data_IF_720921100392
#
_entry.id   IF_720921100392
#
_cell.length_a   1.000
_cell.length_b   1.000
_cell.length_c   1.000
_cell.angle_alpha   90.00
_cell.angle_beta   90.00
_cell.angle_gamma   90.00
#
_symmetry.space_group_name_H-M   'P 1'
#
loop_
_entity.id
_entity.type
_entity.pdbx_description
1 polymer ?
#
# COMPACT_ATOMS: atom_id res chain seq x y z
N UNK A 1 9.76 -1.01 18.10
CA UNK A 1 9.30 0.05 17.71
C UNK A 1 7.86 0.15 16.84
N UNK A 2 7.89 -1.08 15.91
CA UNK A 2 6.63 -1.49 15.41
C UNK A 2 5.25 -2.08 16.19
N UNK A 3 5.84 -3.11 17.23
CA UNK A 3 5.05 -3.70 18.23
C UNK A 3 3.90 -2.14 19.09
N UNK A 4 5.07 -1.18 19.21
CA UNK A 4 4.52 -0.14 19.69
C UNK A 4 3.40 0.93 19.28
N UNK A 5 3.49 0.70 17.59
CA UNK A 5 3.04 1.71 17.02
C UNK A 5 1.37 0.82 17.10
N UNK A 6 1.74 -0.37 16.59
CA UNK A 6 0.69 -1.39 16.44
C UNK A 6 -0.38 -1.18 18.01
N UNK A 7 0.32 -1.37 19.40
CA UNK A 7 -0.19 -1.25 20.30
C UNK A 7 -0.98 -0.47 20.46
N UNK A 8 0.08 1.00 20.47
CA UNK A 8 -1.28 2.63 20.51
C UNK A 8 -2.07 2.55 19.70
N UNK A 9 -1.90 2.10 18.47
CA UNK A 9 -3.06 1.90 17.69
C UNK A 9 -4.34 1.57 18.59
N UNK A 10 -3.92 0.32 19.31
CA UNK A 10 -5.55 -0.72 19.44
C UNK A 10 -5.77 0.30 20.85
N UNK A 11 -5.40 0.89 21.57
CA UNK A 11 -5.82 1.54 23.20
C UNK A 11 -7.38 2.40 23.06
N UNK A 12 -6.89 3.91 21.96
CA UNK A 12 -7.91 4.84 22.68
C UNK A 12 -7.74 5.72 21.66
N UNK A 13 -7.41 5.38 20.61
CA UNK A 13 -7.46 6.16 19.04
C UNK A 13 -9.04 6.30 18.49
N UNK A 14 -9.41 7.47 17.45
CA UNK A 14 -10.08 7.13 17.06
C UNK A 14 -9.92 5.70 15.42
N UNK A 15 -10.74 5.54 14.98
CA UNK A 15 -10.79 4.73 13.81
C UNK A 15 -9.46 5.31 12.37
N UNK A 16 -10.31 6.51 12.21
CA UNK A 16 -9.12 7.30 11.59
C UNK A 16 -7.97 7.51 11.87
N UNK A 17 -7.77 7.44 12.91
CA UNK A 17 -6.02 7.80 13.32
C UNK A 17 -5.49 6.58 13.42
N UNK A 18 -6.43 4.88 13.40
CA UNK A 18 -5.56 3.87 13.18
C UNK A 18 -5.55 3.58 11.90
N UNK A 19 -6.72 3.76 11.46
CA UNK A 19 -6.12 3.82 9.48
C UNK A 19 -5.45 4.56 9.22
N UNK A 20 -4.70 5.88 9.66
CA UNK A 20 -3.83 6.47 9.23
C UNK A 20 -2.13 6.02 9.50
N UNK A 21 -2.17 5.68 10.70
CA UNK A 21 -0.84 4.80 11.76
C UNK A 21 -0.90 3.48 10.47
N UNK A 22 -2.14 2.93 9.90
CA UNK A 22 -1.69 1.61 9.86
C UNK A 22 -0.99 2.00 8.46
N UNK A 23 -1.58 2.93 7.28
CA UNK A 23 -1.16 3.53 5.87
C UNK A 23 0.29 4.04 6.37
N UNK A 24 0.41 4.46 6.96
CA UNK A 24 2.21 5.20 7.85
C UNK A 24 2.91 3.89 7.25
N UNK A 25 2.56 2.69 8.37
CA UNK A 25 3.64 1.33 8.88
C UNK A 25 3.44 0.69 7.64
N UNK A 26 2.52 0.59 6.88
CA UNK A 26 2.41 0.07 6.14
C UNK A 26 3.41 0.19 4.61
N UNK A 27 3.32 1.66 4.31
CA UNK A 27 3.90 2.34 3.53
C UNK A 27 5.09 2.29 4.27
N UNK A 28 5.27 2.89 4.91
CA UNK A 28 7.09 2.29 5.62
C UNK A 28 7.74 1.17 5.23
N UNK A 29 7.14 0.47 5.81
CA UNK A 29 6.97 -1.55 6.02
C UNK A 29 7.81 -1.45 4.24
N UNK A 30 6.64 -1.38 3.19
CA UNK A 30 6.91 -1.38 1.97
C UNK A 30 7.86 -1.06 1.27
N UNK A 31 8.96 -0.46 1.71
CA UNK A 31 10.27 0.09 1.57
C UNK A 31 11.46 -0.12 1.67
N UNK A 32 11.21 -1.15 3.06
CA UNK A 32 12.54 -1.98 3.73
C UNK A 32 13.57 -2.25 2.41
N UNK A 33 15.08 -2.30 2.78
CA UNK A 33 15.89 -2.78 1.91
C UNK A 33 16.25 -4.59 2.08
N UNK A 34 17.03 -4.91 1.97
CA UNK A 34 17.68 -6.06 1.69
C UNK A 34 17.84 -6.70 3.26
N UNK A 35 18.23 -5.60 4.06
CA UNK A 35 18.90 -5.65 5.35
C UNK A 35 18.14 -5.63 6.33
N UNK A 36 16.57 -5.50 5.96
CA UNK A 36 15.91 -5.44 7.11
C UNK A 36 14.70 -6.18 7.01
N UNK A 37 14.73 -6.70 5.64
CA UNK A 37 13.17 -7.62 4.86
C UNK A 37 13.20 -8.32 5.81
N UNK A 38 13.95 -9.52 6.44
CA UNK A 38 13.74 -10.77 6.83
C UNK A 38 13.19 -10.79 7.95
N UNK A 39 13.69 -10.23 9.02
CA UNK A 39 13.66 -9.89 10.56
C UNK A 39 12.21 -8.61 10.89
N UNK A 40 11.89 -7.88 9.96
CA UNK A 40 10.99 -6.97 10.21
C UNK A 40 9.76 -6.82 9.01
N UNK A 41 10.09 -7.20 8.05
CA UNK A 41 8.82 -7.23 7.32
C UNK A 41 7.96 -8.25 6.99
N UNK A 42 8.32 -9.45 7.02
CA UNK A 42 7.68 -11.05 7.28
C UNK A 42 6.64 -10.95 8.37
N UNK A 43 7.43 -11.07 9.47
CA UNK A 43 6.53 -10.88 10.94
C UNK A 43 5.17 -10.08 10.90
N UNK A 44 5.83 -8.34 10.64
CA UNK A 44 4.64 -7.75 10.15
C UNK A 44 3.60 -8.12 9.59
N UNK A 45 3.72 -8.25 8.18
CA UNK A 45 3.12 -8.46 7.26
C UNK A 45 1.56 -9.86 7.66
N UNK A 46 2.46 -10.47 8.35
CA UNK A 46 1.82 -11.80 9.13
C UNK A 46 1.05 -11.46 10.66
N UNK A 47 1.63 -10.74 11.13
CA UNK A 47 0.72 -9.97 11.76
C UNK A 47 -0.24 -9.14 11.74
N UNK A 48 -0.47 -8.43 11.05
CA UNK A 48 -1.57 -7.78 10.13
C UNK A 48 -2.74 -8.58 9.30
N UNK A 49 -2.65 -9.77 8.59
CA UNK A 49 -2.86 -10.98 8.04
C UNK A 49 -3.82 -11.66 9.17
N UNK A 50 -3.00 -12.17 10.37
CA UNK A 50 -3.50 -12.64 11.49
C UNK A 50 -4.56 -11.93 12.20
N UNK A 51 -4.27 -10.43 12.39
CA UNK A 51 -5.55 -9.68 12.39
C UNK A 51 -6.88 -9.77 12.01
N UNK A 52 -6.68 -9.47 10.39
CA UNK A 52 -7.84 -9.22 9.55
C UNK A 52 -8.32 -10.62 9.67
N UNK A 53 -7.71 -11.74 9.81
CA UNK A 53 -8.06 -12.81 9.69
C UNK A 53 -8.91 -13.54 10.87
N UNK A 54 -8.23 -13.05 12.15
CA UNK A 54 -9.28 -13.33 13.36
C UNK A 54 -10.58 -12.26 13.43
N UNK A 55 -10.39 -11.46 12.84
CA UNK A 55 -11.65 -10.61 12.43
C UNK A 55 -12.54 -11.45 11.92
N UNK A 56 -12.45 -11.61 11.25
CA UNK A 56 -13.63 -13.13 10.28
C UNK A 56 -14.15 -13.73 11.18
N UNK A 57 -13.42 -14.32 12.41
CA UNK A 57 -13.61 -15.30 12.90
C UNK A 57 -14.50 -15.21 14.14
N UNK A 58 -14.31 -13.45 14.91
CA UNK A 58 -14.50 -13.31 15.90
C UNK A 58 -16.13 -12.15 15.68
N UNK A 59 -16.43 -12.33 14.20
CA UNK A 59 -17.60 -11.39 13.64
C UNK A 59 -18.75 -12.52 13.31
N UNK A 60 -19.74 -12.86 14.28
CA UNK A 60 -21.05 -13.32 13.57
C UNK A 60 -20.92 -12.73 11.91
N UNK A 61 -20.78 -12.77 10.90
CA UNK A 61 -21.37 -12.13 9.53
C UNK A 61 -22.62 -12.24 9.24
N UNK A 62 -23.01 -11.59 9.90
CA UNK A 62 -24.78 -11.29 9.38
C UNK A 62 -24.88 -10.64 8.15
N UNK A 63 -25.12 -11.23 7.11
CA UNK A 63 -25.12 -10.75 5.60
C UNK A 63 -26.44 -9.10 5.77
N UNK A 64 -25.39 -8.28 5.43
CA UNK A 64 -26.30 -7.06 5.29
C UNK A 64 -25.86 -6.32 3.93
N UNK A 65 -26.70 -5.32 3.79
CA UNK A 65 -26.77 -4.70 2.16
C UNK A 65 -24.78 -4.25 2.30
N UNK A 66 -24.25 -4.07 1.13
CA UNK A 66 -23.20 -3.94 0.41
C UNK A 66 -22.63 -2.47 1.00
N UNK A 67 -23.69 -1.61 1.44
CA UNK A 67 -23.28 -0.17 2.03
C UNK A 67 -22.47 -0.38 3.43
N UNK A 68 -23.30 -1.01 4.44
CA UNK A 68 -23.90 -1.14 5.68
C UNK A 68 -22.43 -1.99 6.08
N UNK A 69 -21.97 -2.91 5.20
CA UNK A 69 -20.98 -4.10 5.70
C UNK A 69 -19.59 -2.68 5.50
N UNK A 70 -19.28 -1.91 4.29
CA UNK A 70 -18.67 -1.07 4.34
C UNK A 70 -18.05 -0.23 5.46
N UNK A 71 -19.43 0.25 5.98
CA UNK A 71 -19.68 1.23 7.11
C UNK A 71 -19.12 0.71 8.75
N UNK A 72 -19.31 -0.82 8.68
CA UNK A 72 -19.19 -1.51 10.06
C UNK A 72 -17.78 -2.25 10.01
N UNK A 73 -17.17 -2.24 9.08
CA UNK A 73 -15.87 -2.73 9.17
C UNK A 73 -14.53 -2.23 8.70
N UNK A 74 -14.42 -0.89 8.89
CA UNK A 74 -13.82 -0.10 7.88
C UNK A 74 -11.62 -0.50 8.61
N UNK A 75 -11.76 -1.03 9.49
CA UNK A 75 -10.55 -1.62 10.23
C UNK A 75 -10.27 -2.91 9.32
N UNK A 76 -10.86 -3.54 9.09
CA UNK A 76 -10.76 -4.71 8.11
C UNK A 76 -10.34 -4.48 6.98
N UNK A 77 -10.97 -3.17 6.16
CA UNK A 77 -10.54 -3.16 4.84
C UNK A 77 -9.18 -2.59 4.81
N UNK A 78 -8.96 -1.34 6.00
CA UNK A 78 -7.74 -0.65 5.82
C UNK A 78 -7.05 -2.13 6.38
N UNK A 79 -6.80 -2.87 7.20
CA UNK A 79 -6.08 -4.26 7.64
C UNK A 79 -5.52 -4.61 5.93
N UNK A 80 -6.43 -5.38 5.67
CA UNK A 80 -6.63 -5.44 4.25
C UNK A 80 -6.09 -4.98 3.18
N UNK A 81 -6.09 -3.67 3.04
CA UNK A 81 -5.30 -2.74 2.09
C UNK A 81 -3.78 -2.94 2.53
N UNK A 82 -3.24 -2.48 3.75
CA UNK A 82 -2.02 -3.08 4.16
C UNK A 82 -1.33 -3.77 4.22
N UNK A 83 -2.17 -5.14 4.09
CA UNK A 83 -0.99 -6.35 3.75
C UNK A 83 -1.46 -6.30 2.18
N UNK A 84 -2.30 -6.37 1.60
CA UNK A 84 -2.06 -6.08 -0.05
C UNK A 84 -0.96 -5.22 -0.69
N UNK A 85 -0.97 -4.18 -0.17
CA UNK A 85 -0.12 -3.47 -0.52
C UNK A 85 1.48 -3.75 -0.95
N UNK A 86 1.54 -4.05 0.87
CA UNK A 86 2.64 -4.59 1.37
C UNK A 86 3.17 -5.78 0.52
N UNK A 87 2.06 -6.78 0.33
CA UNK A 87 2.29 -7.85 -1.06
C UNK A 87 3.19 -7.58 -2.69
N UNK A 88 1.98 -6.44 -2.73
CA UNK A 88 2.31 -6.13 -4.22
C UNK A 88 3.63 -5.39 -4.58
N UNK A 89 3.73 -5.08 -3.25
CA UNK A 89 5.22 -3.77 -3.38
C UNK A 89 6.58 -5.27 -3.52
N UNK A 90 6.19 -5.87 -2.24
CA UNK A 90 7.67 -6.41 -1.87
C UNK A 90 7.46 -8.52 -2.42
N UNK A 91 6.30 -8.31 -3.06
CA UNK A 91 6.24 -9.45 -4.13
C UNK A 91 7.36 -10.53 -4.19
N UNK A 92 8.35 -10.20 -4.91
CA UNK A 92 9.62 -10.76 -5.34
C UNK A 92 9.72 -11.54 -4.38
N UNK A 93 9.92 -10.97 -2.84
CA UNK A 93 10.85 -11.51 -1.86
C UNK A 93 9.57 -12.03 -0.66
N UNK A 94 8.17 -11.54 -0.84
CA UNK A 94 7.57 -12.48 -0.01
C UNK A 94 6.91 -13.66 -0.48
N UNK A 95 6.36 -13.25 -1.88
CA UNK A 95 5.91 -14.87 -2.48
C UNK A 95 6.80 -15.58 -3.14
N UNK A 96 8.24 -16.01 -2.91
CA UNK A 96 8.96 -16.58 -3.80
C UNK A 96 8.13 -18.46 -3.22
N UNK A 97 7.99 -18.43 -2.12
CA UNK A 97 6.78 -19.94 -2.08
C UNK A 97 5.74 -19.52 -2.17
N UNK A 98 4.94 -19.78 -3.47
CA UNK A 98 3.72 -18.82 -3.31
C UNK A 98 2.40 -19.82 -2.34
N UNK A 99 2.76 -21.19 -2.48
CA UNK A 99 1.84 -21.62 -1.19
C UNK A 99 2.14 -21.24 0.10
N UNK A 100 2.97 -21.27 0.77
CA UNK A 100 3.52 -21.03 1.46
C UNK A 100 2.70 -19.34 1.76
N UNK A 101 3.23 -18.63 1.24
CA UNK A 101 2.59 -17.36 1.34
C UNK A 101 1.16 -17.37 1.17
N UNK A 102 0.58 -17.92 0.35
CA UNK A 102 -0.99 -17.93 0.39
C UNK A 102 -1.85 -18.25 1.82
N UNK A 103 -1.08 -19.21 2.57
CA UNK A 103 -1.42 -19.60 3.80
C UNK A 103 -0.53 -19.35 4.95
N UNK A 104 0.23 -18.24 4.96
CA UNK A 104 0.92 -17.38 5.95
C UNK A 104 0.57 -16.53 6.60
N UNK A 105 -0.61 -15.43 5.09
CA UNK A 105 -1.06 -14.53 5.22
C UNK A 105 -2.72 -14.51 5.14
N UNK A 106 -3.14 -15.90 5.07
CA UNK A 106 -4.63 -16.29 5.01
C UNK A 106 -5.09 -15.44 3.52
N UNK A 107 -4.42 -15.99 2.72
CA UNK A 107 -5.32 -14.77 1.65
C UNK A 107 -6.41 -15.52 0.98
N UNK A 108 -6.17 -16.32 0.95
CA UNK A 108 -7.74 -17.40 0.01
C UNK A 108 -8.85 -17.38 1.09
N UNK A 109 -8.91 -17.02 2.64
CA UNK A 109 -9.87 -17.14 3.42
C UNK A 109 -9.95 -15.67 3.51
N UNK A 110 -8.85 -14.33 3.23
CA UNK A 110 -9.22 -13.06 3.09
C UNK A 110 -9.87 -12.65 1.97
N UNK A 111 -9.64 -12.99 0.97
CA UNK A 111 -10.16 -12.64 0.01
C UNK A 111 -11.52 -13.41 -0.64
N UNK A 112 -12.01 -14.35 -0.19
CA UNK A 112 -13.43 -15.61 -0.16
C UNK A 112 -14.15 -15.13 0.90
N UNK A 113 -14.04 -14.17 1.59
CA UNK A 113 -15.13 -13.85 2.55
C UNK A 113 -15.84 -12.75 2.07
N UNK A 114 -16.98 -12.80 3.11
CA UNK A 114 -18.04 -12.05 2.62
C UNK A 114 -18.01 -10.57 2.47
N UNK A 115 -16.99 -10.30 3.37
CA UNK A 115 -16.32 -8.83 3.62
C UNK A 115 -15.77 -8.19 2.05
N UNK A 116 -15.53 -9.16 1.16
CA UNK A 116 -15.02 -8.76 -0.22
C UNK A 116 -14.62 -7.53 -0.39
N UNK A 117 -12.94 -7.91 0.67
CA UNK A 117 -11.79 -6.76 0.69
C UNK A 117 -11.43 -6.41 -0.80
N UNK A 118 -11.48 -7.12 -1.77
CA UNK A 118 -11.17 -6.40 -3.25
C UNK A 118 -11.90 -5.48 -3.59
N UNK A 119 -13.32 -5.85 -3.27
CA UNK A 119 -14.65 -4.59 -3.96
C UNK A 119 -14.11 -3.03 -3.22
N UNK A 120 -13.64 -3.12 -1.81
CA UNK A 120 -14.19 -2.06 -1.29
C UNK A 120 -12.22 -1.53 -0.44
N UNK A 121 -11.36 -1.56 -1.13
CA UNK A 121 -10.03 -1.08 -0.69
C UNK A 121 -9.54 -0.85 -2.59
N UNK A 122 -8.64 0.52 -2.34
CA UNK A 122 -8.27 0.77 -3.20
C UNK A 122 -8.47 0.01 -4.89
N UNK A 123 -8.37 0.62 -5.79
CA UNK A 123 -8.49 -0.32 -7.11
C UNK A 123 -6.94 -0.41 -7.26
N UNK A 124 -6.09 0.38 -7.15
CA UNK A 124 -4.43 0.90 -7.58
C UNK A 124 -3.73 -0.21 -6.89
N UNK A 125 -4.35 -0.58 -5.52
CA UNK A 125 -3.68 -1.49 -4.65
C UNK A 125 -4.28 -3.31 -5.23
N UNK A 126 -5.35 -3.11 -5.58
CA UNK A 126 -5.66 -4.15 -6.22
C UNK A 126 -5.36 -4.85 -7.54
N UNK A 127 -5.13 -3.87 -8.37
CA UNK A 127 -4.66 -4.20 -9.67
C UNK A 127 -3.06 -4.24 -8.99
N UNK A 128 -2.45 -3.86 -8.47
CA UNK A 128 -0.78 -3.68 -8.26
C UNK A 128 -0.62 -5.61 -7.31
N UNK A 129 -1.63 -5.92 -6.87
CA UNK A 129 -1.61 -6.88 -5.97
C UNK A 129 -1.67 -8.11 -7.16
N UNK A 130 -3.39 -8.45 -7.48
CA UNK A 130 -3.08 -9.39 -9.15
C UNK A 130 -2.05 -9.49 -9.89
N UNK A 131 -1.54 -8.04 -10.55
CA UNK A 131 -0.42 -8.52 -11.14
C UNK A 131 0.79 -9.08 -10.18
N UNK A 132 0.96 -8.73 -9.39
CA UNK A 132 2.10 -9.77 -8.61
C UNK A 132 1.99 -10.70 -8.21
N UNK A 133 0.49 -11.13 -8.28
CA UNK A 133 -0.07 -12.11 -7.78
C UNK A 133 0.02 -13.69 -8.57
N UNK A 134 -0.43 -12.54 -9.91
CA UNK A 134 -0.35 -13.56 -11.02
C UNK A 134 1.34 -13.62 -11.71
N UNK A 135 2.01 -12.61 -11.39
CA UNK A 135 3.66 -12.60 -12.12
C UNK A 135 4.15 -13.47 -11.04
N UNK A 136 3.86 -14.26 -9.58
CA UNK A 136 4.38 -15.19 -8.96
C UNK A 136 3.39 -16.50 -9.05
N UNK A 137 2.27 -16.46 -9.82
CA UNK A 137 1.31 -17.50 -10.04
C UNK A 137 0.56 -18.19 -8.60
N UNK A 138 0.48 -17.04 -7.76
CA UNK A 138 -0.58 -17.18 -6.44
C UNK A 138 -1.70 -18.84 -6.68
N UNK A 139 -1.50 -19.15 -5.95
CA UNK A 139 -2.76 -20.07 -6.24
C UNK A 139 -4.23 -19.90 -5.61
N UNK A 140 -4.96 -19.07 -6.37
CA UNK A 140 -5.74 -17.39 -5.50
C UNK A 140 -6.72 -17.57 -6.97
N UNK A 141 -7.69 -17.26 -6.45
CA UNK A 141 -9.11 -16.93 -7.66
C UNK A 141 -9.43 -15.61 -7.62
N UNK A 142 -8.16 -14.80 -7.28
CA UNK A 142 -8.45 -13.23 -7.10
C UNK A 142 -8.73 -12.51 -8.61
N UNK A 143 -8.48 -13.03 -9.64
CA UNK A 143 -8.79 -12.43 -10.64
C UNK A 143 -10.50 -12.77 -10.92
N UNK A 144 -11.18 -13.97 -10.70
CA UNK A 144 -12.30 -14.16 -11.00
C UNK A 144 -13.21 -13.43 -9.53
N UNK A 145 -12.54 -13.03 -8.38
CA UNK A 145 -13.54 -12.19 -7.29
C UNK A 145 -13.37 -10.99 -7.98
N UNK A 146 -12.17 -10.70 -8.29
CA UNK A 146 -12.22 -9.24 -9.31
C UNK A 146 -13.22 -8.97 -10.01
N UNK A 147 -13.50 -9.65 -10.74
CA UNK A 147 -14.34 -9.63 -11.78
C UNK A 147 -15.93 -9.54 -11.68
N UNK A 148 -16.53 -10.58 -10.71
CA UNK A 148 -17.39 -10.55 -10.61
C UNK A 148 -17.93 -9.44 -9.52
N UNK A 149 -17.03 -8.51 -8.95
CA UNK A 149 -17.13 -7.34 -8.48
C UNK A 149 -17.86 -6.89 -9.55
N UNK A 150 -16.94 -6.20 -10.84
CA UNK A 150 -17.15 -5.56 -11.83
C UNK A 150 -18.33 -5.97 -12.33
N UNK A 151 -18.86 -6.53 -12.77
CA UNK A 151 -20.16 -7.31 -12.87
C UNK A 151 -21.49 -6.63 -11.82
N UNK A 152 -20.78 -6.85 -10.79
CA UNK A 152 -21.46 -6.75 -9.38
C UNK A 152 -22.28 -4.46 -9.37
N UNK A 153 -20.77 -3.95 -9.52
CA UNK A 153 -21.17 -2.70 -8.91
C UNK A 153 -22.01 -1.90 -10.25
N UNK A 154 -22.43 -2.28 -11.34
CA UNK A 154 -23.56 -1.87 -11.94
C UNK A 154 -24.61 -1.41 -10.84
N UNK A 155 -24.73 -1.76 -10.02
CA UNK A 155 -25.92 -1.76 -9.11
C UNK A 155 -25.85 -1.48 -7.92
N UNK A 156 -24.74 -0.86 -6.89
CA UNK A 156 -24.52 -0.96 -5.93
C UNK A 156 -24.09 0.48 -6.12
N UNK A 157 -24.90 1.86 -4.83
CA UNK A 157 -23.34 3.01 -4.65
C UNK A 157 -22.02 2.95 -4.21
N UNK A 158 -21.56 3.42 -5.08
CA UNK A 158 -20.19 2.99 -5.04
C UNK A 158 -19.81 3.08 -3.25
N UNK A 159 -18.20 2.07 -3.03
CA UNK A 159 -17.32 2.01 -2.15
C UNK A 159 -16.74 3.20 -1.99
N UNK A 160 -16.15 3.80 -3.33
CA UNK A 160 -15.55 5.15 -3.57
C UNK A 160 -16.28 5.80 -3.04
N UNK A 161 -17.69 5.98 -3.26
CA UNK A 161 -18.60 7.26 -2.80
C UNK A 161 -18.43 7.22 -1.46
N UNK A 162 -18.62 5.84 -0.62
CA UNK A 162 -18.23 5.93 1.05
C UNK A 162 -17.22 6.76 1.87
N UNK A 163 -16.15 5.79 0.75
CA UNK A 163 -15.26 6.80 1.30
C UNK A 163 -14.64 7.74 1.02
N UNK A 164 -15.36 8.37 -0.22
CA UNK A 164 -15.17 9.91 -0.67
C UNK A 164 -16.30 10.58 0.60
N UNK A 165 -17.33 10.34 1.06
CA UNK A 165 -18.44 10.68 2.22
C UNK A 165 -17.23 10.78 3.64
N UNK A 166 -16.95 10.12 4.19
CA UNK A 166 -16.07 9.79 5.42
C UNK A 166 -14.76 10.81 5.14
N UNK A 167 -14.20 10.78 4.15
CA UNK A 167 -13.54 11.73 3.59
C UNK A 167 -13.70 13.21 3.88
N UNK A 168 -15.08 13.46 3.18
CA UNK A 168 -15.52 14.95 3.33
C UNK A 168 -15.70 14.95 4.79
N UNK A 169 -16.73 14.23 5.66
CA UNK A 169 -17.03 14.42 6.71
C UNK A 169 -15.81 14.65 7.90
N UNK A 170 -14.87 13.77 7.64
CA UNK A 170 -13.74 13.95 9.02
C UNK A 170 -12.46 14.75 8.33
N UNK A 171 -12.13 14.94 7.22
CA UNK A 171 -10.97 15.62 6.51
C UNK A 171 -11.18 16.67 6.07
N UNK A 172 -12.42 17.50 5.48
CA UNK A 172 -12.93 18.64 5.14
C UNK A 172 -12.74 18.08 3.11
N UNK A 173 -13.09 19.23 2.50
CA UNK A 173 -12.80 19.34 0.76
C UNK A 173 -11.16 18.82 0.14
N UNK A 174 -10.32 19.26 1.11
CA UNK A 174 -8.93 19.28 0.60
C UNK A 174 -7.98 18.71 1.30
N UNK A 175 -8.29 17.29 2.09
CA UNK A 175 -7.01 16.64 2.26
C UNK A 175 -7.41 15.02 2.09
N UNK A 176 -6.86 14.62 1.69
CA UNK A 176 -6.96 13.20 0.83
C UNK A 176 -6.73 11.83 1.70
N UNK A 177 -6.31 12.26 2.63
CA UNK A 177 -5.54 10.65 3.40
C UNK A 177 -7.07 9.75 4.36
N UNK A 178 -6.66 8.51 3.57
CA UNK A 178 -7.51 7.88 4.56
C UNK A 178 -7.40 6.32 3.95
N UNK A 179 -7.44 6.59 2.59
CA UNK A 179 -7.29 5.00 2.23
C UNK A 179 -6.48 4.68 0.37
N UNK A 180 -5.98 6.16 0.10
CA UNK A 180 -5.57 6.16 -1.12
C UNK A 180 -4.46 6.83 -1.12
N UNK A 181 -3.42 6.86 -0.11
CA UNK A 181 -2.18 7.83 0.81
C UNK A 181 -1.23 6.54 1.29
N UNK A 182 0.19 6.51 0.49
CA UNK A 182 1.06 5.61 0.88
C UNK A 182 2.34 6.61 1.23
N UNK A 183 2.24 7.37 2.26
CA UNK A 183 2.70 8.03 2.67
C UNK A 183 4.70 8.43 2.05
N UNK A 184 5.05 6.97 1.78
CA UNK A 184 6.20 6.99 1.30
C UNK A 184 6.38 6.37 -0.02
N UNK A 185 5.39 6.30 -0.95
CA UNK A 185 5.41 5.74 -2.32
C UNK A 185 6.83 7.04 -2.76
N UNK A 186 6.97 6.83 -4.17
CA UNK A 186 8.41 7.30 -4.62
C UNK A 186 8.02 8.77 -4.98
N UNK A 187 8.75 9.52 -4.77
CA UNK A 187 8.42 11.00 -4.75
C UNK A 187 8.53 11.43 -6.41
N UNK A 188 9.25 10.29 -7.20
CA UNK A 188 9.34 10.76 -8.70
C UNK A 188 11.17 11.78 -8.69
N UNK A 189 12.05 12.11 -7.69
CA UNK A 189 12.31 13.21 -7.80
C UNK A 189 13.80 12.60 -7.65
N UNK A 190 14.53 12.62 -8.89
CA UNK A 190 15.89 12.30 -8.86
C UNK A 190 17.23 12.00 -8.40
N UNK A 191 16.69 13.65 -7.54
CA UNK A 191 18.28 13.63 -6.57
C UNK A 191 17.87 12.81 -5.43
N UNK A 192 16.35 12.90 -4.69
CA UNK A 192 16.21 12.22 -3.72
C UNK A 192 16.18 10.67 -4.13
N UNK A 193 15.80 10.10 -4.61
CA UNK A 193 16.12 8.38 -5.28
C UNK A 193 17.91 8.09 -5.17
N UNK A 194 18.68 8.76 -5.89
CA UNK A 194 19.75 9.19 -5.92
C UNK A 194 20.84 8.55 -4.22
N UNK A 195 19.78 9.50 -3.55
CA UNK A 195 20.30 9.46 -2.19
C UNK A 195 19.87 8.35 -1.14
N UNK A 196 18.72 8.10 -1.45
CA UNK A 196 17.92 6.85 -0.91
C UNK A 196 17.53 5.42 -1.31
N UNK A 197 18.24 5.41 -2.82
CA UNK A 197 18.71 3.92 -3.47
C UNK A 197 19.20 2.76 -2.32
N UNK A 198 20.24 2.88 -1.26
CA UNK A 198 20.67 1.92 -0.63
C UNK A 198 19.89 1.67 0.65
N UNK A 199 19.00 2.18 0.90
CA UNK A 199 18.07 2.22 2.18
C UNK A 199 16.57 2.32 1.74
N UNK A 200 16.22 2.97 0.56
CA UNK A 200 14.96 2.56 -0.02
C UNK A 200 14.57 1.92 -0.92
N UNK A 201 13.63 1.08 -0.63
CA UNK A 201 13.31 -0.09 -1.69
C UNK A 201 11.92 0.54 -2.67
N UNK A 202 12.36 0.66 -4.11
CA UNK A 202 11.85 1.20 -5.26
C UNK A 202 11.53 0.43 -6.15
N UNK A 203 9.72 -0.35 -5.64
CA UNK A 203 9.67 -1.09 -6.74
C UNK A 203 9.32 -1.01 -8.07
N UNK A 204 9.07 0.72 -8.37
CA UNK A 204 9.62 0.85 -10.02
C UNK A 204 10.65 0.62 -10.30
N UNK A 205 11.68 0.37 -10.45
CA UNK A 205 12.71 -1.02 -10.58
C UNK A 205 12.34 -2.06 -11.54
N UNK A 206 11.17 -2.89 -10.67
CA UNK A 206 10.75 -4.08 -11.36
C UNK A 206 8.89 -4.14 -11.55
N UNK A 207 9.05 -2.48 -12.27
CA UNK A 207 7.30 -2.32 -12.49
C UNK A 207 6.22 -1.59 -12.06
N UNK A 208 6.62 -1.04 -10.56
CA UNK A 208 5.73 -0.57 -9.89
C UNK A 208 5.91 1.11 -10.26
N UNK A 209 5.00 1.04 -11.03
CA UNK A 209 4.47 3.08 -11.21
C UNK A 209 3.21 2.97 -10.87
N UNK A 210 3.24 3.43 -9.33
CA UNK A 210 2.33 3.88 -8.79
C UNK A 210 1.22 4.69 -9.59
N UNK A 211 -0.04 4.66 -9.40
CA UNK A 211 -0.48 5.65 -10.04
C UNK A 211 -0.71 7.22 -9.78
N UNK A 212 0.41 8.05 -10.54
CA UNK A 212 -0.09 9.48 -10.34
C UNK A 212 -0.46 9.67 -11.79
N UNK A 213 -1.56 10.15 -12.10
CA UNK A 213 -2.08 10.33 -13.45
C UNK A 213 -1.37 11.56 -14.17
N UNK A 214 -0.84 12.23 -13.15
CA UNK A 214 0.07 13.57 -14.20
C UNK A 214 1.51 13.45 -13.95
N UNK A 215 2.18 12.77 -14.27
CA UNK A 215 3.51 12.42 -15.01
C UNK A 215 3.76 11.53 -15.41
N UNK A 216 2.56 11.12 -16.70
CA UNK A 216 2.77 10.52 -17.82
C UNK A 216 4.36 11.35 -18.42
N UNK A 217 5.65 11.19 -18.70
CA UNK A 217 6.51 11.77 -19.27
C UNK A 217 6.06 12.46 -20.62
N UNK A 218 7.06 13.53 -20.42
CA UNK A 218 7.88 15.12 -21.04
C UNK A 218 8.87 14.73 -21.03
N UNK A 219 9.67 13.18 -21.76
CA UNK A 219 10.80 13.60 -21.94
C UNK A 219 11.18 12.49 -23.64
N UNK A 220 10.52 13.59 -24.59
CA UNK A 220 11.59 13.30 -25.61
C UNK A 220 12.85 14.22 -25.55
N UNK A 221 13.72 12.67 -25.78
CA UNK A 221 15.25 13.01 -25.84
C UNK A 221 15.42 14.22 -26.98
N UNK A 222 16.46 15.24 -26.66
CA UNK A 222 17.48 15.62 -27.20
C UNK A 222 18.36 15.54 -26.71
N UNK A 223 19.90 14.77 -27.06
CA UNK A 223 20.81 14.83 -26.32
C UNK A 223 21.62 16.39 -27.10
N UNK A 224 22.21 17.10 -26.33
CA UNK A 224 23.24 18.02 -26.83
C UNK A 224 24.45 17.56 -25.30
N UNK A 225 25.49 17.50 -25.83
CA UNK A 225 27.18 17.39 -24.55
C UNK A 225 27.14 18.52 -24.07
N UNK A 226 26.93 18.54 -23.04
CA UNK A 226 28.00 19.25 -22.10
C UNK A 226 28.03 18.62 -20.84
N UNK A 227 29.58 19.05 -20.50
CA UNK A 227 30.56 18.65 -19.53
C UNK A 227 29.60 18.37 -18.49
N UNK A 228 30.15 18.05 -17.35
CA UNK A 228 29.84 18.15 -16.12
C UNK A 228 30.15 19.47 -15.00
N UNK A 229 29.30 20.17 -14.89
CA UNK A 229 29.84 21.27 -13.86
C UNK A 229 29.96 20.95 -12.41
N UNK A 230 31.07 21.22 -12.03
CA UNK A 230 31.09 20.82 -10.31
C UNK A 230 30.10 21.19 -9.30
N UNK A 231 29.66 20.89 -8.40
CA UNK A 231 29.02 20.96 -7.68
C UNK A 231 29.04 22.61 -7.00
N UNK A 232 28.12 23.50 -6.59
CA UNK A 232 27.99 25.01 -5.94
C UNK A 232 29.09 25.01 -5.04
N UNK A 233 29.29 23.41 -4.19
CA UNK A 233 29.91 23.95 -2.89
C UNK A 233 31.49 23.71 -3.35
N UNK A 234 32.18 23.56 -4.12
CA UNK A 234 33.33 23.31 -4.73
C UNK A 234 33.86 24.83 -4.68
N UNK A 235 33.36 26.04 -4.36
CA UNK A 235 34.44 27.26 -4.28
C UNK A 235 35.19 27.28 -3.60
N UNK A 236 36.60 28.08 -3.75
CA UNK A 236 37.38 27.92 -2.74
C UNK A 236 37.40 29.45 -2.08
N UNK A 237 37.68 29.02 -0.56
CA UNK A 237 37.03 30.14 0.37
C UNK A 237 38.18 30.88 -0.03
N UNK A 238 38.05 31.98 -0.37
CA UNK A 238 38.89 33.05 -0.42
C UNK A 238 38.87 33.98 0.92
N UNK A 239 40.07 33.08 1.48
CA UNK A 239 40.76 34.51 2.57
C UNK A 239 42.46 33.73 2.82
N UNK A 240 42.41 34.96 2.61
CA UNK A 240 44.25 35.26 2.90
C UNK A 240 44.95 34.62 2.55
N UNK A 241 45.92 36.23 2.06
CA UNK A 241 47.01 36.10 1.94
C UNK A 241 47.92 37.21 1.12
N UNK A 242 48.85 37.56 2.15
CA UNK A 242 49.06 38.25 3.39
C UNK A 242 49.21 39.70 3.07
#
# INVERSE_FOLDING_TARGET
VLEFFLQKAKLEASVVRQQNALMYVSGFIARFNDAEFQSGVRPVVKQLADWAAHYLLKRDMVPGPAAQLCQEHPRFYTYCQAVLYILATQGPRLMRDPALCVSDFHLQRLLNSQLNPLKYISVEVTESFCNEADRRRLPLNHREVVANNMAQSGKLRDARSYFAELRAEHYGPHKKLGLLFFPFDPLGLQEFERYTCKTYFNAGSYGYRGAHPDYAASDSDSEQSAEPRPPFWLKPSARGRP
#
